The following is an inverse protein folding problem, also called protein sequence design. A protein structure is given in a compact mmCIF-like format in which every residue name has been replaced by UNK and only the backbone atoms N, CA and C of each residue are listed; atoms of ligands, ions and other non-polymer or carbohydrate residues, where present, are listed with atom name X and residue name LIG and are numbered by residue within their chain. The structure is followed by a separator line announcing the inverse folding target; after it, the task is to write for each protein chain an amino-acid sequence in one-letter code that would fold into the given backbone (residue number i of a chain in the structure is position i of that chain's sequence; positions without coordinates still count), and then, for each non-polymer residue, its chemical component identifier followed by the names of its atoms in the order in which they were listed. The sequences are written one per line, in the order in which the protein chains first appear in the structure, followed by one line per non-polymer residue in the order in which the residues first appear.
data_IF_108190917850
#
_entry.id   IF_108190917850
#
_cell.length_a   1.000
_cell.length_b   1.000
_cell.length_c   1.000
_cell.angle_alpha   90.00
_cell.angle_beta   90.00
_cell.angle_gamma   90.00
#
_symmetry.space_group_name_H-M   'P 1'
#
loop_
_entity.id
_entity.type
_entity.pdbx_description
1 polymer ?
#
# COMPACT_ATOMS: atom_id res chain seq x y z
N UNK A 1 16.43 -0.40 12.73
CA UNK A 1 15.31 0.23 11.84
C UNK A 1 14.19 -0.65 11.80
N UNK A 2 12.99 0.67 11.97
CA UNK A 2 11.98 0.46 11.93
C UNK A 2 11.07 -0.02 10.30
N UNK A 3 10.82 -0.85 9.63
CA UNK A 3 10.49 -1.59 8.48
C UNK A 3 9.18 -1.50 7.97
N UNK A 4 8.11 -0.82 9.15
CA UNK A 4 7.10 -0.22 9.36
C UNK A 4 6.62 1.16 8.76
N UNK A 5 5.46 1.21 8.46
CA UNK A 5 4.68 2.79 7.92
C UNK A 5 3.65 2.38 8.44
N UNK A 6 3.23 3.66 9.25
CA UNK A 6 1.94 3.62 9.80
C UNK A 6 1.22 4.93 8.56
N UNK A 7 -0.13 4.26 8.06
CA UNK A 7 -0.80 5.00 7.70
C UNK A 7 -2.12 5.32 8.09
N UNK A 8 -2.72 6.53 8.70
CA UNK A 8 -3.85 6.93 8.83
C UNK A 8 -4.78 7.17 7.42
N UNK A 9 -5.91 6.37 7.20
CA UNK A 9 -6.53 6.77 5.96
C UNK A 9 -8.01 7.02 6.22
N UNK A 10 -8.67 7.89 5.94
CA UNK A 10 -9.93 8.64 6.13
C UNK A 10 -10.22 9.46 5.14
N UNK A 11 -12.02 9.51 4.65
CA UNK A 11 -12.33 10.35 3.44
C UNK A 11 -12.82 11.67 4.31
N UNK A 12 -12.46 11.94 5.86
CA UNK A 12 -12.84 13.02 5.90
C UNK A 12 -11.82 13.63 6.53
N UNK A 13 -11.75 14.84 5.58
CA UNK A 13 -10.59 15.96 5.58
C UNK A 13 -10.59 16.44 7.21
N UNK A 14 -9.60 16.93 7.51
CA UNK A 14 -9.27 17.93 8.79
C UNK A 14 -9.25 17.48 9.81
N UNK A 15 -9.65 16.25 10.43
CA UNK A 15 -10.04 15.35 11.30
C UNK A 15 -8.88 15.35 12.30
N UNK A 16 -7.57 15.81 11.87
CA UNK A 16 -6.20 15.89 12.82
C UNK A 16 -5.16 14.39 12.51
N UNK A 17 -5.28 13.82 11.97
CA UNK A 17 -4.37 12.81 10.99
C UNK A 17 -2.95 13.27 10.66
N UNK A 18 -2.98 14.53 10.34
CA UNK A 18 -1.40 15.01 10.19
C UNK A 18 -0.85 15.62 11.80
N UNK A 19 -1.89 16.31 12.52
CA UNK A 19 -1.34 16.89 13.47
C UNK A 19 -1.09 15.62 14.60
N UNK A 20 -1.82 14.57 14.36
CA UNK A 20 -1.08 13.46 15.45
C UNK A 20 0.01 12.55 15.58
N UNK A 21 0.08 12.71 13.99
CA UNK A 21 1.33 12.32 13.63
C UNK A 21 3.00 13.61 13.97
N UNK A 22 2.01 14.58 13.65
CA UNK A 22 3.71 15.80 14.07
C UNK A 22 3.49 15.61 15.99
N UNK A 23 2.89 15.58 16.44
CA UNK A 23 2.80 15.27 17.76
C UNK A 23 3.08 14.17 18.05
N UNK A 24 3.37 12.73 17.69
CA UNK A 24 4.02 12.34 18.03
C UNK A 24 5.85 12.35 18.68
N UNK A 25 6.57 13.25 18.29
CA UNK A 25 7.53 13.77 18.44
C UNK A 25 7.62 15.58 19.56
N UNK A 26 8.00 15.43 21.01
CA UNK A 26 7.89 16.51 21.35
C UNK A 26 8.46 17.36 21.21
N UNK A 27 8.30 18.54 21.32
CA UNK A 27 8.52 20.01 21.09
C UNK A 27 10.38 20.13 20.96
N UNK A 28 10.52 19.85 21.65
CA UNK A 28 12.10 19.74 21.86
C UNK A 28 12.72 18.69 20.79
N UNK A 29 12.36 17.98 20.07
CA UNK A 29 12.49 17.10 19.08
C UNK A 29 12.22 17.13 17.55
N UNK A 30 11.17 18.41 17.72
CA UNK A 30 10.73 18.61 16.15
C UNK A 30 11.32 19.20 15.17
N UNK A 31 12.41 19.63 15.19
CA UNK A 31 13.42 19.73 14.23
C UNK A 31 13.86 18.14 13.43
N UNK A 32 13.41 17.20 14.26
CA UNK A 32 14.17 15.82 13.32
C UNK A 32 12.93 15.56 12.78
N UNK A 33 11.04 16.31 12.90
CA UNK A 33 10.40 15.62 12.09
C UNK A 33 10.21 16.80 10.62
N UNK A 34 10.49 15.39 9.53
CA UNK A 34 10.07 15.98 8.58
C UNK A 34 8.91 15.82 7.96
N UNK A 35 8.21 16.41 7.12
CA UNK A 35 6.51 16.32 6.49
C UNK A 35 6.73 16.56 5.16
N UNK A 36 5.82 15.71 4.34
CA UNK A 36 5.70 15.72 2.51
C UNK A 36 6.63 14.49 2.23
N UNK A 37 6.53 14.25 0.93
CA UNK A 37 6.23 12.61 0.43
C UNK A 37 8.09 12.52 -0.03
N UNK A 38 8.36 11.58 0.28
CA UNK A 38 9.67 11.12 -0.04
C UNK A 38 9.56 10.83 -1.42
N UNK A 39 10.41 11.41 -2.41
CA UNK A 39 11.06 10.88 -3.63
C UNK A 39 11.74 10.51 -3.74
N UNK A 40 12.23 8.90 -3.77
CA UNK A 40 13.46 7.65 -3.68
C UNK A 40 14.31 7.96 -4.36
N UNK A 41 14.05 8.77 -5.75
CA UNK A 41 15.01 9.19 -6.71
C UNK A 41 15.98 10.33 -6.18
N UNK A 42 15.65 10.89 -5.34
CA UNK A 42 15.93 12.69 -4.78
C UNK A 42 16.87 12.84 -3.67
N UNK A 43 18.26 13.22 -3.91
CA UNK A 43 19.43 12.62 -2.93
C UNK A 43 18.88 13.38 -1.62
N UNK A 44 18.41 14.02 -1.93
CA UNK A 44 17.82 15.48 -0.72
C UNK A 44 16.58 14.92 -0.13
N UNK A 45 16.00 14.01 -0.33
CA UNK A 45 14.92 13.44 0.12
C UNK A 45 15.42 12.13 0.74
N UNK A 46 16.56 11.48 0.44
CA UNK A 46 17.08 10.22 1.20
C UNK A 46 18.16 10.75 1.83
N UNK A 47 18.63 12.05 2.42
CA UNK A 47 19.27 12.81 3.50
C UNK A 47 18.65 12.41 4.71
N UNK A 48 17.03 13.50 4.46
CA UNK A 48 16.47 13.23 5.51
C UNK A 48 16.00 11.98 6.01
N UNK A 49 16.16 11.10 5.23
CA UNK A 49 15.54 9.89 5.92
C UNK A 49 17.19 9.18 6.90
N UNK A 50 17.97 9.94 7.02
CA UNK A 50 19.74 9.84 7.69
C UNK A 50 19.71 10.85 8.67
N UNK A 51 18.36 11.76 8.11
CA UNK A 51 18.79 13.27 9.39
C UNK A 51 17.56 13.45 10.86
N UNK A 52 16.17 12.75 10.02
CA UNK A 52 15.05 12.56 10.53
C UNK A 52 14.96 11.15 11.82
N UNK A 53 14.11 12.03 12.46
CA UNK A 53 13.65 10.61 13.65
C UNK A 53 12.43 10.10 13.39
N UNK A 54 11.64 11.07 12.68
CA UNK A 54 9.63 10.74 12.21
C UNK A 54 9.40 11.36 10.41
N UNK A 55 9.37 11.17 9.53
CA UNK A 55 9.06 11.40 8.35
C UNK A 55 7.76 11.03 8.07
N UNK A 56 6.86 12.37 8.56
CA UNK A 56 5.17 12.40 7.93
C UNK A 56 5.25 12.64 6.68
N UNK A 57 4.63 11.59 5.86
CA UNK A 57 4.47 11.21 4.23
C UNK A 57 2.74 11.73 4.28
N UNK A 58 2.43 13.14 4.36
CA UNK A 58 1.05 13.38 4.10
C UNK A 58 1.10 13.77 2.49
N UNK A 59 -0.36 13.18 2.46
CA UNK A 59 -1.01 12.78 0.98
C UNK A 59 -0.08 11.72 0.58
N UNK A 60 -0.35 10.53 1.18
CA UNK A 60 0.76 9.22 0.58
C UNK A 60 0.20 8.77 -0.70
N UNK A 61 -1.26 8.92 -1.15
CA UNK A 61 -2.07 8.69 -2.08
C UNK A 61 -1.37 9.27 -3.50
N UNK A 62 -0.36 10.31 -3.22
CA UNK A 62 0.34 11.16 -4.17
C UNK A 62 1.32 10.15 -4.89
N UNK A 63 1.74 9.41 -4.19
CA UNK A 63 3.16 8.54 -4.55
C UNK A 63 2.47 7.48 -5.76
N UNK A 64 3.29 7.56 -7.07
CA UNK A 64 2.89 7.05 -8.23
C UNK A 64 3.28 5.57 -7.70
N UNK A 65 2.80 4.04 -8.11
CA UNK A 65 3.00 3.18 -7.90
C UNK A 65 4.47 2.53 -8.21
N UNK A 66 5.30 3.01 -9.40
CA UNK A 66 6.96 3.48 -9.02
C UNK A 66 7.65 3.58 -7.97
N UNK A 67 7.02 4.51 -7.70
CA UNK A 67 7.51 5.31 -6.07
C UNK A 67 7.38 4.50 -5.09
N UNK A 68 6.23 4.00 -5.26
CA UNK A 68 5.69 3.09 -3.78
C UNK A 68 6.99 2.18 -3.90
N UNK A 69 7.06 1.40 -5.10
CA UNK A 69 7.86 0.39 -4.98
C UNK A 69 9.32 0.27 -4.43
N UNK A 70 10.03 1.30 -4.71
CA UNK A 70 11.44 2.13 -4.92
C UNK A 70 11.26 2.10 -2.92
N UNK A 71 9.88 2.13 -2.70
CA UNK A 71 9.82 3.08 -1.48
C UNK A 71 9.78 1.97 -0.63
N UNK A 72 9.06 0.94 -0.75
CA UNK A 72 9.10 -0.64 -0.27
C UNK A 72 10.47 -0.98 0.31
N UNK A 73 11.24 -0.92 -0.82
CA UNK A 73 12.51 -1.33 -0.69
C UNK A 73 13.12 -0.57 0.58
N UNK A 74 13.31 1.46 0.40
CA UNK A 74 13.67 1.88 1.29
C UNK A 74 13.52 2.27 2.65
N UNK A 75 12.37 1.70 3.01
CA UNK A 75 11.92 1.52 3.99
C UNK A 75 12.82 0.28 4.85
N UNK A 76 12.93 -0.22 4.09
CA UNK A 76 13.84 -1.54 4.81
C UNK A 76 14.99 -1.80 4.93
N UNK A 77 15.87 -0.66 4.39
CA UNK A 77 17.36 -0.57 4.09
C UNK A 77 17.83 -0.22 5.41
N UNK A 78 18.52 -0.44 5.60
CA UNK A 78 19.94 -0.05 7.35
C UNK A 78 20.43 0.86 6.92
N UNK A 79 20.82 1.30 5.42
CA UNK A 79 22.12 2.15 5.65
C UNK A 79 21.44 3.00 4.24
N UNK A 80 21.52 4.25 4.32
CA UNK A 80 21.18 5.38 3.20
C UNK A 80 22.32 5.89 2.32
N UNK A 81 22.76 5.32 1.57
CA UNK A 81 24.21 5.86 0.73
C UNK A 81 24.21 7.53 0.17
N UNK A 82 24.35 8.22 -0.02
CA UNK A 82 24.72 9.58 -0.70
C UNK A 82 25.40 10.05 -0.89
N UNK A 83 25.95 10.53 -1.82
CA UNK A 83 26.74 11.68 -2.52
C UNK A 83 26.10 12.97 -1.60
N UNK A 84 27.08 13.42 -0.99
CA UNK A 84 26.74 14.84 -0.40
C UNK A 84 26.75 15.67 -1.26
N UNK A 85 26.71 17.05 -1.29
CA UNK A 85 27.04 17.94 -2.42
C UNK A 85 28.57 18.58 -2.46
N UNK A 86 29.26 18.46 -3.11
CA UNK A 86 30.52 18.75 -3.46
C UNK A 86 31.59 17.54 -3.26
N UNK A 87 30.96 16.65 -2.26
CA UNK A 87 31.79 15.50 -2.06
C UNK A 87 32.02 14.18 -3.30
N UNK A 88 33.30 14.17 -3.37
CA UNK A 88 33.95 13.20 -4.54
C UNK A 88 33.01 11.80 -4.71
N UNK A 89 33.05 11.17 -3.61
CA UNK A 89 32.63 9.43 -3.00
C UNK A 89 30.88 9.53 -2.50
N UNK A 90 30.42 8.48 -3.22
CA UNK A 90 29.11 8.87 -1.97
C UNK A 90 29.22 8.11 -0.41
N UNK A 91 29.11 8.76 0.73
CA UNK A 91 28.81 7.99 2.15
C UNK A 91 27.99 7.36 2.29
N UNK A 92 27.93 6.55 3.55
CA UNK A 92 26.57 5.57 4.02
C UNK A 92 26.53 5.99 5.74
N UNK A 93 25.36 6.61 5.33
CA UNK A 93 24.67 6.73 6.67
C UNK A 93 23.47 6.04 7.21
N UNK A 94 23.60 5.65 8.32
CA UNK A 94 22.40 5.04 9.08
C UNK A 94 20.92 5.15 8.48
N UNK A 95 19.75 4.77 8.67
CA UNK A 95 18.60 4.63 8.50
C UNK A 95 17.97 5.20 9.95
N UNK A 96 18.21 6.55 10.21
CA UNK A 96 17.55 6.55 11.94
C UNK A 96 15.69 7.09 11.35
N UNK A 97 15.17 7.33 10.19
CA UNK A 97 14.05 7.69 10.64
C UNK A 97 12.83 6.42 10.44
N UNK A 98 11.80 6.83 11.66
CA UNK A 98 10.57 5.82 11.08
C UNK A 98 9.84 6.72 10.35
N UNK A 99 8.48 6.14 9.27
CA UNK A 99 7.59 6.83 8.70
C UNK A 99 6.29 6.79 9.13
N UNK A 100 5.56 7.48 9.21
CA UNK A 100 4.11 7.88 9.29
C UNK A 100 3.44 8.40 8.42
N UNK A 101 2.20 8.45 7.24
CA UNK A 101 1.67 8.88 6.51
C UNK A 101 -0.19 9.36 6.88
N UNK A 102 -0.51 10.05 5.68
CA UNK A 102 -1.80 10.77 5.94
C UNK A 102 -2.11 10.19 4.66
N UNK A 103 -3.50 9.76 4.53
CA UNK A 103 -4.41 9.41 3.16
C UNK A 103 -5.96 9.81 3.32
N UNK A 104 -6.13 10.25 2.27
CA UNK A 104 -7.76 11.33 2.00
C UNK A 104 -8.51 9.62 1.42
N UNK A 105 -7.85 9.19 1.47
CA UNK A 105 -9.03 8.04 0.48
C UNK A 105 -8.41 6.32 1.37
N UNK A 106 -9.43 5.81 1.29
CA UNK A 106 -9.06 4.12 2.47
C UNK A 106 -8.58 3.59 1.23
N UNK A 107 -8.77 3.69 -0.10
CA UNK A 107 -7.64 2.37 -1.44
C UNK A 107 -6.31 3.26 -1.80
N UNK A 108 -5.31 2.88 -0.93
CA UNK A 108 -4.33 3.40 -1.23
C UNK A 108 -3.03 2.52 -1.32
N UNK A 109 -3.33 1.41 -1.26
CA UNK A 109 -2.39 0.66 -1.91
C UNK A 109 -2.29 -0.23 -3.43
N UNK A 110 -1.59 0.21 -4.47
CA UNK A 110 -1.80 -0.42 -5.82
C UNK A 110 -1.22 -1.17 -6.02
N UNK A 111 -0.77 -2.26 -5.22
CA UNK A 111 0.30 -3.27 -5.37
C UNK A 111 -0.13 -4.68 -4.10
N UNK A 112 -0.41 -6.01 -4.87
CA UNK A 112 -1.01 -6.91 -3.58
C UNK A 112 0.49 -7.36 -2.92
N UNK A 113 2.04 -6.69 -3.31
CA UNK A 113 2.92 -6.93 -2.90
C UNK A 113 3.51 -6.47 -1.95
N UNK A 114 4.10 -7.41 -0.64
CA UNK A 114 5.27 -6.34 -0.08
C UNK A 114 4.18 -5.22 0.93
N UNK A 115 3.01 -5.33 1.01
CA UNK A 115 2.01 -4.58 1.94
C UNK A 115 2.31 -4.78 3.53
N UNK A 116 2.49 -5.75 3.80
CA UNK A 116 2.63 -5.81 5.28
C UNK A 116 4.18 -4.83 5.78
N UNK A 117 4.55 -4.21 4.93
CA UNK A 117 5.35 -3.10 5.21
C UNK A 117 4.45 -1.66 5.33
N UNK A 118 2.80 -1.51 5.29
CA UNK A 118 2.46 -0.49 5.96
C UNK A 118 1.55 -1.05 7.07
N UNK A 119 0.86 -0.50 7.93
CA UNK A 119 -0.17 -0.53 9.05
C UNK A 119 -0.70 0.60 8.39
N UNK A 120 -2.19 -0.10 8.27
CA UNK A 120 -2.99 0.76 7.68
C UNK A 120 -4.19 0.78 8.40
N UNK A 121 -4.97 2.12 9.04
CA UNK A 121 -6.08 2.46 10.19
C UNK A 121 -6.78 3.18 9.31
N UNK A 122 -7.93 2.85 9.13
CA UNK A 122 -9.49 3.69 8.59
C UNK A 122 -9.59 4.59 10.18
N UNK A 123 -9.66 5.80 9.78
CA UNK A 123 -9.83 6.53 10.91
C UNK A 123 -10.99 7.74 10.98
N UNK A 124 -12.05 7.44 11.50
CA UNK A 124 -13.47 7.94 11.57
C UNK A 124 -13.78 9.60 12.45
N UNK A 125 -12.93 9.56 13.32
CA UNK A 125 -12.95 10.66 14.26
C UNK A 125 -11.34 10.44 15.18
N UNK A 126 -10.82 11.72 15.24
CA UNK A 126 -10.06 11.97 16.29
C UNK A 126 -9.80 13.23 17.57
N UNK A 127 -9.89 12.72 18.56
CA UNK A 127 -9.54 13.52 19.65
C UNK A 127 -8.24 14.34 19.86
N UNK A 128 -8.22 15.13 20.18
CA UNK A 128 -6.52 15.97 21.05
C UNK A 128 -6.71 15.76 22.47
N UNK A 129 -5.43 14.60 22.45
CA UNK A 129 -5.24 13.96 24.01
C UNK A 129 -3.59 14.74 24.16
N UNK A 130 -3.81 15.73 25.42
CA UNK A 130 -2.11 16.10 25.46
C UNK A 130 -1.59 14.94 26.28
N UNK A 131 -0.61 14.90 25.27
CA UNK A 131 0.54 14.00 25.13
C UNK A 131 1.44 14.28 26.45
N UNK A 132 1.32 13.73 27.76
CA UNK A 132 2.62 13.36 28.60
C UNK A 132 3.81 12.77 28.02
N UNK A 133 4.63 13.47 27.17
CA UNK A 133 5.90 12.79 26.87
C UNK A 133 7.05 12.49 27.40
N UNK A 134 6.98 12.88 28.30
CA UNK A 134 8.06 12.17 29.76
C UNK A 134 7.98 10.91 29.84
N UNK A 135 6.37 10.39 30.56
CA UNK A 135 5.79 9.37 30.68
C UNK A 135 5.72 8.40 29.31
N UNK A 136 5.58 8.78 28.06
CA UNK A 136 5.78 8.02 26.74
C UNK A 136 7.02 7.90 26.54
N UNK A 137 7.99 8.83 26.49
CA UNK A 137 9.06 8.07 26.37
C UNK A 137 10.07 7.18 27.23
N UNK A 138 9.55 7.44 28.19
CA UNK A 138 9.78 6.48 29.71
C UNK A 138 9.52 4.94 29.53
N UNK A 139 8.26 4.86 28.93
CA UNK A 139 7.51 4.03 28.78
C UNK A 139 8.11 2.97 27.85
N UNK A 140 8.31 3.69 26.38
CA UNK A 140 9.12 3.18 25.39
C UNK A 140 10.46 2.72 25.69
N UNK A 141 11.17 3.76 26.53
CA UNK A 141 12.69 3.20 27.08
C UNK A 141 12.62 2.06 28.09
N UNK A 142 11.26 2.08 29.01
CA UNK A 142 11.45 0.61 29.58
C UNK A 142 10.92 -0.62 29.01
N UNK A 143 10.46 -0.58 27.82
CA UNK A 143 9.80 -1.80 27.13
C UNK A 143 11.63 -2.05 26.18
N UNK A 144 11.81 -1.11 25.04
CA UNK A 144 12.86 -1.46 24.94
C UNK A 144 14.14 -2.20 25.81
N UNK A 145 14.33 -1.87 26.87
CA UNK A 145 14.96 -2.30 27.65
C UNK A 145 14.63 -3.87 28.44
N UNK A 146 13.15 -4.16 28.17
CA UNK A 146 12.65 -5.37 28.95
C UNK A 146 12.90 -6.51 27.89
N UNK A 147 13.94 -7.75 28.16
CA UNK A 147 14.31 -9.12 27.66
C UNK A 147 13.11 -9.34 27.74
N UNK A 148 13.53 -9.88 26.18
CA UNK A 148 13.05 -10.74 25.05
C UNK A 148 11.63 -9.81 24.27
N UNK A 149 11.35 -8.27 24.66
CA UNK A 149 11.14 -7.49 24.24
C UNK A 149 11.38 -7.17 22.80
N UNK A 150 10.16 -7.56 21.43
CA UNK A 150 10.43 -7.40 19.63
C UNK A 150 9.89 -6.06 19.33
N UNK A 151 10.39 -4.99 18.72
CA UNK A 151 9.82 -3.94 18.63
C UNK A 151 9.41 -4.84 17.10
N UNK A 152 9.36 -5.22 16.19
CA UNK A 152 9.26 -5.24 14.79
C UNK A 152 8.03 -7.00 14.95
N UNK A 153 7.22 -6.99 13.94
CA UNK A 153 6.64 -7.84 13.74
C UNK A 153 7.06 -9.63 13.43
N UNK A 154 6.50 -10.23 14.28
CA UNK A 154 6.66 -11.75 13.61
C UNK A 154 5.83 -12.41 12.36
N UNK A 155 6.35 -12.99 11.85
CA UNK A 155 5.81 -13.94 10.40
C UNK A 155 4.27 -13.54 10.65
N UNK A 156 3.74 -14.50 11.47
CA UNK A 156 2.46 -14.42 12.01
C UNK A 156 1.45 -13.02 12.04
N UNK A 157 2.08 -11.91 12.67
CA UNK A 157 2.01 -10.66 12.68
C UNK A 157 1.61 -9.55 11.09
N UNK A 158 2.58 -10.25 10.95
CA UNK A 158 2.84 -9.49 9.02
C UNK A 158 1.85 -10.15 8.10
N UNK A 159 1.23 -11.83 8.12
CA UNK A 159 0.40 -11.90 8.09
C UNK A 159 -1.13 -11.56 8.23
N UNK A 160 -1.34 -11.12 9.29
CA UNK A 160 -2.55 -10.49 9.87
C UNK A 160 -2.53 -8.98 9.37
N UNK A 161 -1.47 -7.94 9.25
CA UNK A 161 -1.02 -6.96 8.65
C UNK A 161 -1.42 -6.84 7.32
N UNK A 162 -0.88 -8.05 6.31
CA UNK A 162 -1.47 -8.19 4.82
C UNK A 162 -3.21 -8.76 4.48
N UNK A 163 -3.74 -9.10 5.88
CA UNK A 163 -5.46 -9.82 5.51
C UNK A 163 -5.92 -8.34 5.96
N UNK A 164 -5.35 -7.34 7.02
CA UNK A 164 -6.66 -5.94 7.15
C UNK A 164 -5.94 -5.00 6.12
N UNK A 165 -5.12 -5.39 5.59
CA UNK A 165 -4.17 -4.46 3.98
C UNK A 165 -5.19 -4.59 3.03
N UNK A 166 -5.88 -5.65 2.82
CA UNK A 166 -6.92 -6.30 1.92
C UNK A 166 -8.13 -5.28 1.62
N UNK A 167 -8.61 -4.84 2.75
CA UNK A 167 -9.77 -3.70 2.74
C UNK A 167 -8.71 -1.65 2.10
N UNK A 168 -7.68 -1.96 1.94
CA UNK A 168 -6.69 -0.59 1.39
C UNK A 168 -6.33 -0.82 0.18
N UNK A 169 -6.60 -1.91 -0.74
CA UNK A 169 -5.60 -2.28 -1.76
C UNK A 169 -6.76 -1.72 -3.05
N UNK A 170 -6.03 -0.49 -3.79
CA UNK A 170 -6.73 0.04 -4.85
C UNK A 170 -7.38 -1.00 -5.97
N UNK A 171 -8.34 -1.15 -6.24
CA UNK A 171 -8.87 -1.89 -7.28
C UNK A 171 -9.46 -0.65 -8.56
N UNK A 172 -9.18 -0.85 -9.70
CA UNK A 172 -9.37 -0.10 -10.84
C UNK A 172 -10.82 -0.30 -10.88
N UNK A 173 -11.78 0.38 -11.72
CA UNK A 173 -12.79 -0.14 -12.15
C UNK A 173 -12.92 -1.09 -13.30
N UNK A 174 -11.85 -1.59 -14.02
CA UNK A 174 -11.78 -2.59 -14.67
C UNK A 174 -11.78 -3.58 -14.20
N UNK A 175 -10.76 -3.48 -12.79
CA UNK A 175 -10.40 -4.52 -12.43
C UNK A 175 -11.91 -5.16 -11.35
N UNK A 176 -12.63 -4.27 -11.28
CA UNK A 176 -13.48 -4.56 -10.26
C UNK A 176 -14.93 -5.17 -11.20
N UNK A 177 -14.80 -4.42 -12.20
CA UNK A 177 -16.01 -5.14 -13.80
C UNK A 177 -15.47 -6.99 -13.85
N UNK A 178 -13.98 -6.74 -13.75
CA UNK A 178 -13.59 -8.60 -14.30
C UNK A 178 -13.98 -9.10 -13.06
N UNK A 179 -13.49 -8.55 -11.47
CA UNK A 179 -14.14 -9.59 -10.54
C UNK A 179 -15.68 -9.90 -10.34
N UNK A 180 -16.14 -9.26 -10.47
CA UNK A 180 -17.57 -9.18 -10.77
C UNK A 180 -18.15 -10.44 -11.38
N UNK A 181 -17.68 -9.93 -12.47
CA UNK A 181 -18.42 -11.40 -13.98
C UNK A 181 -17.08 -12.47 -14.30
N UNK A 182 -16.35 -12.65 -13.65
CA UNK A 182 -15.31 -13.53 -13.61
C UNK A 182 -14.39 -14.26 -12.47
N UNK A 183 -14.35 -15.04 -11.73
CA UNK A 183 -13.49 -15.76 -10.56
C UNK A 183 -12.43 -16.94 -11.20
N UNK A 184 -11.71 -17.61 -10.25
CA UNK A 184 -11.05 -18.56 -10.30
C UNK A 184 -11.82 -19.76 -10.52
N UNK A 185 -12.05 -20.65 -11.44
CA UNK A 185 -12.80 -22.02 -11.35
C UNK A 185 -12.46 -22.82 -10.26
N UNK A 186 -13.83 -23.39 -9.03
CA UNK A 186 -13.77 -24.04 -8.06
C UNK A 186 -13.82 -25.77 -8.52
N UNK A 187 -13.18 -26.86 -8.13
CA UNK A 187 -13.26 -28.09 -8.28
C UNK A 187 -15.19 -28.92 -8.69
N UNK A 188 -14.78 -28.80 -9.82
CA UNK A 188 -16.04 -29.58 -10.82
C UNK A 188 -16.55 -28.40 -11.18
N UNK A 189 -16.63 -27.42 -11.52
CA UNK A 189 -17.28 -26.26 -12.19
C UNK A 189 -16.33 -25.97 -13.67
N UNK A 190 -17.48 -25.42 -14.85
CA UNK A 190 -17.29 -25.57 -16.12
C UNK A 190 -16.77 -24.22 -15.82
N UNK A 191 -15.21 -24.46 -16.83
CA UNK A 191 -14.23 -24.51 -16.64
C UNK A 191 -14.18 -23.15 -18.77
N UNK A 192 -14.14 -21.97 -18.31
CA UNK A 192 -14.07 -21.24 -19.98
C UNK A 192 -12.70 -21.05 -19.84
N UNK A 193 -12.02 -20.73 -21.73
CA UNK A 193 -10.42 -20.63 -21.86
C UNK A 193 -10.68 -19.49 -22.48
N UNK A 194 -10.21 -18.44 -21.59
CA UNK A 194 -10.52 -17.21 -22.66
C UNK A 194 -9.08 -16.55 -22.81
N UNK A 195 -9.31 -15.18 -23.72
CA UNK A 195 -8.09 -14.69 -23.99
C UNK A 195 -8.84 -12.80 -23.21
N UNK A 196 -7.36 -12.38 -23.39
CA UNK A 196 -8.11 -10.86 -22.57
C UNK A 196 -9.14 -9.90 -23.38
N UNK A 197 -9.24 -10.39 -25.21
CA UNK A 197 -10.23 -9.53 -25.76
C UNK A 197 -11.25 -10.74 -25.59
N UNK A 198 -11.64 -11.72 -25.71
CA UNK A 198 -13.26 -12.44 -25.25
C UNK A 198 -13.20 -11.98 -24.16
N UNK A 199 -12.55 -11.91 -22.70
CA UNK A 199 -13.02 -11.47 -21.44
C UNK A 199 -13.37 -9.75 -21.37
N UNK A 200 -12.72 -8.82 -22.25
CA UNK A 200 -13.36 -7.59 -22.65
C UNK A 200 -14.51 -7.54 -23.44
N UNK A 201 -14.37 -8.34 -24.61
CA UNK A 201 -16.13 -8.42 -25.11
C UNK A 201 -17.12 -8.85 -24.34
N UNK A 202 -16.97 -10.18 -23.26
CA UNK A 202 -17.77 -10.50 -22.29
C UNK A 202 -18.26 -9.32 -21.36
N UNK A 203 -17.32 -8.65 -20.78
CA UNK A 203 -17.63 -7.50 -19.84
C UNK A 203 -18.12 -6.27 -21.10
N UNK A 204 -18.39 -6.27 -21.74
CA UNK A 204 -18.27 -5.23 -22.70
C UNK A 204 -20.42 -5.85 -23.18
N UNK A 205 -20.67 -6.77 -23.87
CA UNK A 205 -21.38 -7.26 -23.81
C UNK A 205 -22.62 -7.56 -22.71
N UNK A 206 -22.12 -7.27 -21.29
CA UNK A 206 -22.66 -7.41 -20.17
C UNK A 206 -22.99 -6.37 -18.96
N UNK A 207 -22.27 -5.06 -19.75
CA UNK A 207 -22.20 -4.25 -18.81
C UNK A 207 -22.48 -2.74 -19.53
N UNK A 208 -21.99 -2.99 -21.00
CA UNK A 208 -22.07 -1.58 -22.13
C UNK A 208 -20.39 -0.87 -21.82
N UNK A 209 -19.11 -1.26 -21.01
CA UNK A 209 -18.09 -0.70 -20.81
C UNK A 209 -17.38 -1.02 -21.97
N UNK A 210 -16.99 0.17 -22.68
CA UNK A 210 -16.06 -0.34 -23.79
C UNK A 210 -14.55 -0.08 -23.52
N UNK A 211 -13.60 -0.78 -23.88
CA UNK A 211 -11.90 -1.18 -23.63
C UNK A 211 -11.32 -0.80 -24.60
N UNK A 212 -10.73 0.53 -24.04
CA UNK A 212 -9.80 0.97 -25.03
C UNK A 212 -8.37 0.29 -25.59
N UNK A 213 -7.68 0.33 -26.21
CA UNK A 213 -6.63 -0.91 -26.33
C UNK A 213 -5.67 -0.32 -25.74
N UNK A 214 -5.46 0.53 -24.81
CA UNK A 214 -4.76 0.33 -23.67
C UNK A 214 -5.25 -0.18 -22.35
N UNK A 215 -6.72 -0.16 -21.95
CA UNK A 215 -6.96 -0.85 -20.79
C UNK A 215 -7.01 -2.13 -21.42
N UNK A 216 -6.99 -3.06 -22.66
CA UNK A 216 -6.83 -4.21 -22.85
C UNK A 216 -5.60 -4.85 -22.63
N UNK A 217 -4.45 -4.02 -22.58
CA UNK A 217 -3.68 -4.53 -21.87
C UNK A 217 -2.99 -4.69 -20.32
N UNK A 218 -4.27 -3.82 -19.84
CA UNK A 218 -3.99 -4.02 -18.43
C UNK A 218 -4.85 -5.14 -18.02
N UNK A 219 -5.84 -5.78 -18.49
CA UNK A 219 -6.83 -6.22 -17.89
C UNK A 219 -5.30 -8.12 -17.75
N UNK A 220 -4.40 -7.83 -18.58
CA UNK A 220 -3.82 -9.05 -18.66
C UNK A 220 -2.91 -8.81 -17.30
N UNK A 221 -2.39 -7.74 -16.78
CA UNK A 221 -2.16 -7.49 -14.75
C UNK A 221 -3.06 -8.08 -14.53
N UNK A 222 -4.44 -7.27 -14.69
CA UNK A 222 -5.52 -8.23 -13.22
C UNK A 222 -5.32 -9.19 -13.41
N UNK A 223 -5.03 -10.11 -14.32
CA UNK A 223 -6.02 -11.40 -14.55
C UNK A 223 -4.17 -11.98 -14.33
N UNK A 224 -3.27 -11.66 -14.14
CA UNK A 224 -2.12 -11.95 -13.73
C UNK A 224 -1.66 -11.22 -11.90
N UNK A 225 -2.20 -10.32 -11.72
CA UNK A 225 -1.99 -9.99 -9.91
C UNK A 225 -3.12 -11.02 -9.46
N UNK A 226 -3.85 -11.11 -10.01
CA UNK A 226 -5.34 -12.46 -9.04
C UNK A 226 -4.91 -13.80 -9.49
N UNK A 227 -3.89 -14.06 -9.46
CA UNK A 227 -3.62 -15.68 -10.49
C UNK A 227 -4.52 -16.16 -11.02
N UNK A 228 -5.05 -15.49 -11.82
CA UNK A 228 -5.59 -16.94 -13.24
C UNK A 228 -4.58 -17.34 -13.73
N UNK A 229 -4.94 -18.74 -13.47
CA UNK A 229 -3.80 -19.44 -14.57
C UNK A 229 -4.23 -19.08 -15.48
N UNK A 230 -3.10 -19.75 -16.97
CA UNK A 230 -3.46 -19.44 -18.06
C UNK A 230 -2.54 -20.80 -19.32
N UNK A 231 -2.73 -20.71 -20.19
CA UNK A 231 -2.39 -21.14 -21.48
C UNK A 231 -1.79 -20.61 -22.44
N UNK A 232 -0.60 -21.16 -22.60
CA UNK A 232 0.19 -20.55 -24.12
C UNK A 232 -0.57 -21.12 -24.99
N UNK A 233 -1.59 -20.11 -26.11
CA UNK A 233 -2.21 -20.84 -27.12
C UNK A 233 -1.77 -20.13 -28.93
N UNK A 234 -1.51 -20.50 -30.02
CA UNK A 234 -0.91 -20.28 -31.05
C UNK A 234 -1.30 -18.10 -31.11
N UNK A 235 -2.61 -18.01 -30.38
CA UNK A 235 -3.60 -16.80 -30.49
C UNK A 235 -3.27 -15.99 -29.24
N UNK A 236 -1.81 -16.37 -28.17
CA UNK A 236 -1.76 -15.63 -27.44
C UNK A 236 -1.77 -16.45 -25.81
N UNK A 237 -2.20 -15.91 -24.47
CA UNK A 237 -2.75 -16.59 -23.26
C UNK A 237 -4.35 -16.49 -23.04
N UNK A 238 -4.37 -17.56 -22.82
CA UNK A 238 -6.06 -17.69 -22.92
C UNK A 238 -6.21 -18.90 -21.30
N UNK A 239 -6.70 -17.65 -20.30
CA UNK A 239 -6.61 -17.94 -18.64
C UNK A 239 -7.78 -18.66 -18.36
N UNK A 240 -7.92 -19.55 -17.66
CA UNK A 240 -8.61 -20.56 -16.99
C UNK A 240 -9.68 -19.96 -15.83
N UNK A 241 -10.87 -19.43 -16.78
CA UNK A 241 -11.98 -18.72 -16.09
C UNK A 241 -13.20 -19.67 -15.18
N UNK A 242 -14.10 -19.03 -14.50
CA UNK A 242 -15.43 -19.10 -14.44
C UNK A 242 -16.15 -17.94 -14.55
N UNK A 243 -17.21 -18.30 -15.42
CA UNK A 243 -18.37 -16.70 -16.16
C UNK A 243 -19.32 -17.24 -14.71
N UNK A 244 -19.15 -15.85 -13.85
CA UNK A 244 -20.34 -15.47 -13.36
C UNK A 244 -21.86 -15.31 -13.84
N UNK A 245 -22.98 -16.05 -13.59
CA UNK A 245 -24.18 -15.34 -13.84
C UNK A 245 -24.56 -14.01 -13.75
N UNK A 246 -25.83 -14.07 -14.79
CA UNK A 246 -25.81 -12.44 -14.66
C UNK A 246 -26.69 -12.22 -13.77
N UNK A 247 -27.55 -13.59 -12.99
CA UNK A 247 -28.28 -13.12 -12.46
C UNK A 247 -27.89 -13.17 -10.81
N UNK A 248 -26.54 -13.73 -10.76
CA UNK A 248 -25.54 -13.77 -9.25
C UNK A 248 -24.80 -12.38 -9.14
N UNK A 249 -24.29 -11.69 -10.28
CA UNK A 249 -24.15 -10.57 -10.42
C UNK A 249 -25.33 -9.45 -9.49
N UNK A 250 -26.35 -9.56 -10.07
CA UNK A 250 -27.46 -8.94 -10.03
C UNK A 250 -27.84 -8.72 -8.13
N UNK A 251 -27.52 -10.13 -7.56
CA UNK A 251 -28.14 -10.59 -6.52
C UNK A 251 -26.98 -9.78 -5.40
N UNK A 252 -25.87 -9.91 -6.13
CA UNK A 252 -24.62 -9.24 -5.13
C UNK A 252 -25.03 -7.46 -4.89
N UNK A 253 -24.88 -6.71 -5.60
CA UNK A 253 -25.12 -5.76 -5.61
C UNK A 253 -26.80 -5.07 -5.13
N UNK A 254 -27.33 -5.68 -4.68
CA UNK A 254 -29.06 -5.81 -3.43
C UNK A 254 -28.19 -5.48 -2.21
N UNK A 255 -26.83 -6.16 -2.14
CA UNK A 255 -26.20 -6.40 -0.16
C UNK A 255 -25.50 -5.20 -0.10
N UNK A 256 -24.85 -4.57 -1.06
CA UNK A 256 -23.69 -3.56 -0.70
C UNK A 256 -24.62 -2.40 -0.71
#
# INVERSE_FOLDING_TARGET
VNHTVLLLCSEIQNIGKTTFINNLLPPELRAYLSTGLINPSNKDDLAKIAQAMLINLDEFEGMSGRELNIFKDLVTRKVISIRLPYARRSQNFPHTASFAGTCNYQEVLHDTTGNRRFLCFHVNSMEFIKINYAQLYAQIKYLLNKPGYQYWFTQSENSRIEENNEDFIFHSPEEELVLTHIRKPERFEKVHYLTVTEIAELIRERTGYQYSHGTKAQLGKVMSKHGFEFHKGKNGRRYTVFIIDTEQVKSNRLYE
#
